data_IF_844407442188
#
_entry.id   IF_844407442188
#
_cell.length_a   1.000
_cell.length_b   1.000
_cell.length_c   1.000
_cell.angle_alpha   90.00
_cell.angle_beta   90.00
_cell.angle_gamma   90.00
#
_symmetry.space_group_name_H-M   'P 1'
#
loop_
_entity.id
_entity.type
_entity.pdbx_description
1 polymer ?
#
# COMPACT_ATOMS: atom_id res chain seq x y z
N UNK A 1 7.48 12.82 -18.28
CA UNK A 1 7.34 12.79 -16.37
C UNK A 1 8.16 11.16 -16.58
N UNK A 2 9.42 11.22 -16.05
CA UNK A 2 10.05 9.80 -16.12
C UNK A 2 9.12 8.91 -14.81
N UNK A 3 8.93 7.64 -15.22
CA UNK A 3 8.53 6.79 -14.36
C UNK A 3 8.87 6.79 -12.84
N UNK A 4 8.84 7.09 -11.91
CA UNK A 4 9.45 6.68 -10.32
C UNK A 4 9.55 5.25 -10.45
N UNK A 5 11.46 5.48 -10.32
CA UNK A 5 12.21 4.13 -9.96
C UNK A 5 11.62 2.95 -10.94
N UNK A 6 12.45 2.52 -11.49
CA UNK A 6 12.23 0.85 -12.29
C UNK A 6 12.53 0.06 -10.70
N UNK A 7 12.01 -1.19 -11.10
CA UNK A 7 12.77 -2.16 -10.35
C UNK A 7 13.95 -2.47 -10.74
N UNK A 8 14.74 -2.00 -9.61
CA UNK A 8 16.02 -2.28 -8.91
C UNK A 8 16.78 -0.78 -8.27
N UNK A 9 16.04 0.47 -9.02
CA UNK A 9 16.96 1.67 -8.86
C UNK A 9 16.19 2.01 -8.02
N UNK A 10 17.72 1.80 -6.03
CA UNK A 10 17.05 2.78 -4.76
C UNK A 10 17.05 1.91 -3.69
N UNK A 11 16.46 1.87 -2.63
CA UNK A 11 15.81 1.21 -1.32
C UNK A 11 14.76 0.81 -1.47
N UNK A 12 14.57 0.31 -1.01
CA UNK A 12 12.78 -0.31 -1.25
C UNK A 12 11.84 0.53 0.13
N UNK A 13 12.56 1.54 1.33
CA UNK A 13 11.62 2.55 1.46
C UNK A 13 11.45 3.95 0.51
N UNK A 14 12.10 4.06 -0.26
CA UNK A 14 12.46 4.69 -1.23
C UNK A 14 11.35 4.02 -2.29
N UNK A 15 11.57 2.83 -3.17
CA UNK A 15 10.16 2.16 -3.82
C UNK A 15 9.10 2.19 -3.25
N UNK A 16 8.87 2.02 -2.06
CA UNK A 16 7.61 2.27 -1.11
C UNK A 16 6.91 3.47 -1.07
N UNK A 17 7.93 4.69 -0.93
CA UNK A 17 7.34 6.12 -0.91
C UNK A 17 7.03 6.28 -2.21
N UNK A 18 7.69 6.14 -3.57
CA UNK A 18 7.35 6.21 -5.12
C UNK A 18 5.97 5.45 -5.47
N UNK A 19 5.84 4.14 -4.85
CA UNK A 19 4.50 4.05 -5.15
C UNK A 19 3.14 4.54 -4.02
N UNK A 20 3.72 5.20 -3.09
CA UNK A 20 2.24 5.97 -2.39
C UNK A 20 2.09 6.89 -2.97
N UNK A 21 3.09 7.90 -3.81
CA UNK A 21 3.25 9.23 -4.08
C UNK A 21 2.63 8.70 -5.62
N UNK A 22 2.64 7.81 -6.26
CA UNK A 22 2.02 7.08 -7.53
C UNK A 22 0.46 6.87 -7.36
N UNK A 23 0.11 6.48 -5.74
CA UNK A 23 -1.48 6.54 -5.75
C UNK A 23 -2.30 7.37 -5.07
N UNK A 24 -1.57 7.79 -3.99
CA UNK A 24 -2.06 9.47 -3.34
C UNK A 24 -3.15 10.43 -4.14
N UNK A 25 -2.46 10.41 -5.66
CA UNK A 25 -3.60 11.43 -6.33
C UNK A 25 -4.83 10.39 -7.22
N UNK A 26 -4.30 9.45 -7.11
CA UNK A 26 -5.86 8.29 -7.91
C UNK A 26 -6.64 7.98 -6.93
N UNK A 27 -6.41 7.93 -5.41
CA UNK A 27 -7.19 7.80 -4.41
C UNK A 27 -7.77 9.40 -4.26
N UNK A 28 -6.99 10.35 -4.03
CA UNK A 28 -7.75 11.39 -4.36
C UNK A 28 -8.55 11.91 -4.94
N UNK A 29 -8.24 11.59 -6.52
CA UNK A 29 -9.19 11.68 -7.60
C UNK A 29 -10.61 11.09 -7.08
N UNK A 30 -10.26 9.38 -6.62
CA UNK A 30 -12.22 8.66 -6.33
C UNK A 30 -12.28 9.39 -5.39
N UNK A 31 -11.77 9.57 -4.60
CA UNK A 31 -12.34 10.25 -3.34
C UNK A 31 -13.37 11.66 -3.79
N UNK A 32 -12.83 12.45 -4.35
CA UNK A 32 -13.59 13.42 -5.10
C UNK A 32 -14.69 13.14 -6.31
N UNK A 33 -14.68 12.15 -6.42
CA UNK A 33 -15.89 11.84 -7.74
C UNK A 33 -16.65 10.90 -6.55
N UNK A 34 -16.55 10.74 -5.30
CA UNK A 34 -17.98 10.56 -4.33
C UNK A 34 -17.40 8.65 -3.85
N UNK A 35 -16.41 7.92 -4.52
CA UNK A 35 -16.43 6.76 -4.24
C UNK A 35 -16.38 6.34 -2.90
N UNK A 36 -17.46 4.72 -3.03
CA UNK A 36 -17.49 4.52 -1.49
C UNK A 36 -16.50 3.21 -1.15
N UNK A 37 -16.42 2.82 -1.90
CA UNK A 37 -15.26 1.51 -1.56
C UNK A 37 -14.30 1.62 -3.03
N UNK A 38 -12.84 1.63 -2.26
CA UNK A 38 -12.00 1.43 -2.97
C UNK A 38 -10.81 0.34 -2.58
N UNK A 39 -10.10 -0.28 -3.84
CA UNK A 39 -9.69 -1.32 -3.68
C UNK A 39 -8.13 -1.13 -4.43
N UNK A 40 -6.75 -1.37 -3.72
CA UNK A 40 -6.11 -1.11 -3.97
C UNK A 40 -5.39 -2.38 -4.62
N UNK A 41 -4.32 -2.77 -5.84
CA UNK A 41 -3.93 -3.63 -6.36
C UNK A 41 -3.00 -5.18 -5.14
N UNK A 42 -2.84 -5.84 -5.26
CA UNK A 42 -2.06 -6.64 -4.43
C UNK A 42 -0.10 -6.32 -4.25
N UNK A 43 -0.35 -6.17 -3.13
CA UNK A 43 0.68 -5.55 -2.51
C UNK A 43 1.35 -4.04 -3.06
N UNK A 44 0.56 -3.12 -3.31
CA UNK A 44 0.69 -2.06 -4.18
C UNK A 44 1.63 -0.71 -4.03
N UNK A 45 2.17 -0.96 -2.82
CA UNK A 45 3.47 -0.21 -2.37
C UNK A 45 4.22 -0.89 -2.58
N UNK A 46 4.99 -1.95 -3.36
CA UNK A 46 6.26 -2.54 -3.86
C UNK A 46 5.80 -3.22 -5.47
N UNK A 47 7.41 -3.12 -6.61
CA UNK A 47 6.99 -3.95 -7.44
C UNK A 47 6.23 -5.38 -7.54
N UNK A 48 5.45 -6.03 -8.32
CA UNK A 48 4.81 -7.29 -8.28
C UNK A 48 6.43 -8.34 -7.65
N UNK A 49 6.88 -8.68 -6.31
CA UNK A 49 7.47 -9.53 -6.75
C UNK A 49 7.26 -11.01 -6.11
N UNK A 50 6.12 -11.47 -6.09
CA UNK A 50 5.47 -12.71 -5.68
C UNK A 50 5.94 -13.75 -6.37
N UNK A 51 6.66 -13.53 -7.92
CA UNK A 51 6.94 -14.33 -8.85
C UNK A 51 8.76 -14.64 -9.00
N UNK A 52 8.76 -13.62 -8.18
CA UNK A 52 10.40 -13.48 -7.67
C UNK A 52 11.71 -14.60 -7.10
N UNK A 53 12.35 -14.32 -6.72
CA UNK A 53 13.23 -15.25 -5.93
C UNK A 53 14.35 -14.62 -5.64
N UNK A 54 13.63 -12.91 -5.26
CA UNK A 54 14.41 -11.98 -4.39
C UNK A 54 14.15 -12.07 -2.79
N UNK A 55 14.76 -11.94 -1.92
CA UNK A 55 14.45 -12.22 -1.09
C UNK A 55 14.62 -11.00 -0.06
N UNK A 56 15.35 -10.03 -0.86
CA UNK A 56 15.41 -8.94 -0.03
C UNK A 56 14.26 -7.93 -0.15
N UNK A 57 12.86 -8.32 -0.63
CA UNK A 57 11.62 -7.88 -0.89
C UNK A 57 11.09 -7.90 0.71
N UNK A 58 11.65 -9.43 1.35
CA UNK A 58 10.48 -9.21 2.67
C UNK A 58 11.27 -8.15 3.88
N UNK A 59 12.01 -7.58 3.12
CA UNK A 59 12.40 -6.55 4.31
C UNK A 59 10.85 -5.10 4.05
N UNK A 60 10.42 -5.28 2.97
CA UNK A 60 9.04 -4.49 2.66
C UNK A 60 8.21 -5.21 3.14
N UNK A 61 8.04 -5.85 3.97
CA UNK A 61 7.31 -6.33 5.12
C UNK A 61 7.07 -5.47 6.30
N UNK A 62 5.72 -5.22 6.51
CA UNK A 62 5.37 -4.00 7.97
C UNK A 62 4.18 -4.88 8.36
N UNK A 63 4.09 -4.14 9.94
CA UNK A 63 2.71 -4.27 10.40
C UNK A 63 1.51 -3.98 10.25
N UNK A 64 0.44 -5.03 10.58
CA UNK A 64 -0.84 -4.53 10.14
C UNK A 64 -1.79 -4.54 11.91
N UNK A 65 -2.47 -3.42 12.05
CA UNK A 65 -1.72 -1.97 11.67
C UNK A 65 -0.43 -1.71 11.60
N UNK A 66 -0.12 -0.72 10.51
CA UNK A 66 0.80 -0.35 10.88
C UNK A 66 1.00 1.50 9.61
N UNK A 67 2.28 1.53 8.93
CA UNK A 67 2.66 2.64 7.97
C UNK A 67 1.60 2.86 6.82
N UNK A 68 1.40 1.86 6.41
CA UNK A 68 0.46 2.07 4.83
C UNK A 68 -0.90 2.07 5.34
N UNK A 69 -1.27 1.20 6.43
CA UNK A 69 -2.78 1.28 6.70
C UNK A 69 -3.16 2.74 7.20
N UNK A 70 -1.88 3.18 8.03
CA UNK A 70 -2.61 4.41 8.80
C UNK A 70 -2.65 5.47 7.80
N UNK A 71 -1.78 5.55 7.26
CA UNK A 71 -1.78 6.45 5.74
C UNK A 71 -2.97 6.71 5.05
N UNK A 72 -3.66 5.23 4.59
CA UNK A 72 -4.72 4.94 4.03
C UNK A 72 -5.82 5.40 4.83
N UNK A 73 -6.09 4.84 6.06
CA UNK A 73 -6.95 5.41 7.25
C UNK A 73 -7.41 7.12 7.03
N UNK A 74 -6.10 8.10 7.12
CA UNK A 74 -6.22 9.24 6.28
C UNK A 74 -6.77 9.81 5.51
N UNK A 75 -7.24 8.97 4.62
CA UNK A 75 -7.91 8.99 3.16
C UNK A 75 -8.85 8.57 3.30
N UNK A 76 -9.71 7.35 4.05
CA UNK A 76 -10.58 6.36 4.32
C UNK A 76 -11.51 7.87 4.48
N UNK A 77 -11.14 7.91 6.05
CA UNK A 77 -11.90 8.86 7.00
C UNK A 77 -12.29 10.71 5.59
N UNK A 78 -11.15 11.05 5.33
CA UNK A 78 -11.04 12.44 4.37
C UNK A 78 -12.09 12.06 3.50
N UNK A 79 -12.67 11.19 2.85
CA UNK A 79 -13.41 10.61 2.21
C UNK A 79 -14.87 9.98 2.27
N UNK A 80 -14.62 9.67 3.52
CA UNK A 80 -16.01 8.56 3.78
C UNK A 80 -15.79 7.54 3.06
N UNK A 81 -14.89 6.99 2.95
CA UNK A 81 -14.81 5.87 1.61
C UNK A 81 -13.81 4.59 2.36
N UNK A 82 -14.41 3.44 2.29
CA UNK A 82 -13.97 2.50 2.57
C UNK A 82 -12.35 2.16 1.47
N UNK A 83 -11.70 1.89 2.02
CA UNK A 83 -10.38 1.42 1.69
C UNK A 83 -9.96 -0.10 1.87
N UNK A 84 -9.64 -0.88 0.70
CA UNK A 84 -8.82 -2.40 0.82
C UNK A 84 -7.28 -2.25 0.41
N UNK A 85 -6.64 -2.33 1.69
CA UNK A 85 -5.25 -2.08 1.15
C UNK A 85 -4.23 -3.25 1.43
N UNK A 86 -3.98 -4.05 0.33
CA UNK A 86 -3.11 -5.17 0.22
C UNK A 86 -1.79 -4.91 0.59
N UNK A 87 -1.12 -5.45 1.27
CA UNK A 87 0.18 -4.86 2.00
C UNK A 87 0.98 -6.69 2.05
N UNK A 88 2.11 -6.47 2.28
CA UNK A 88 2.97 -7.87 2.39
C UNK A 88 3.33 -7.45 4.34
N UNK A 89 2.80 -8.23 4.91
CA UNK A 89 2.69 -8.14 6.50
C UNK A 89 3.39 -8.94 7.03
N UNK A 90 3.96 -8.61 8.16
CA UNK A 90 5.14 -9.50 9.20
C UNK A 90 4.45 -9.27 10.09
N UNK A 91 3.51 -10.09 10.74
CA UNK A 91 2.73 -11.06 12.08
C UNK A 91 3.57 -10.68 13.20
N UNK A 92 4.85 -11.50 13.24
CA UNK A 92 6.51 -11.65 13.80
C UNK A 92 7.38 -12.28 13.32
N UNK A 93 8.44 -12.72 13.91
CA UNK A 93 9.21 -12.55 13.05
C UNK A 93 9.74 -14.03 12.74
N UNK A 94 9.83 -13.74 11.70
CA UNK A 94 9.74 -15.16 10.26
C UNK A 94 8.50 -15.35 9.83
N UNK A 95 7.49 -14.64 10.38
CA UNK A 95 5.93 -15.04 9.57
C UNK A 95 5.82 -13.60 8.88
N UNK A 96 5.70 -14.02 7.66
CA UNK A 96 5.33 -12.97 6.63
C UNK A 96 3.95 -13.20 6.17
N UNK A 97 3.09 -12.49 5.42
CA UNK A 97 1.78 -13.22 5.12
C UNK A 97 1.20 -12.00 3.91
N UNK A 98 0.68 -12.30 2.89
CA UNK A 98 0.07 -11.62 1.87
C UNK A 98 -1.58 -11.22 2.53
N UNK A 99 -1.50 -9.88 2.92
CA UNK A 99 -2.43 -9.49 3.93
C UNK A 99 -3.76 -8.71 3.21
N UNK A 100 -4.89 -8.46 2.92
CA UNK A 100 -5.52 -7.19 2.86
C UNK A 100 -6.64 -6.77 4.24
N UNK A 101 -6.00 -5.51 4.75
CA UNK A 101 -6.67 -4.55 5.34
C UNK A 101 -7.71 -4.02 4.90
N UNK A 102 -8.93 -3.96 5.41
CA UNK A 102 -10.28 -3.44 5.13
C UNK A 102 -11.10 -2.62 5.84
N UNK A 103 -10.34 -0.73 5.59
CA UNK A 103 -10.43 0.23 6.48
C UNK A 103 -11.77 0.82 6.32
N UNK A 104 -12.89 1.23 7.01
CA UNK A 104 -14.39 1.87 7.39
C UNK A 104 -13.76 3.05 6.89
N UNK A 105 -14.86 3.50 6.55
CA UNK A 105 -15.32 5.19 6.10
C UNK A 105 -14.95 5.68 7.41
N UNK A 106 -14.96 5.67 8.48
CA UNK A 106 -14.43 6.38 9.48
C UNK A 106 -13.12 6.40 10.24
N UNK A 107 -12.38 5.37 9.46
CA UNK A 107 -10.78 5.65 9.45
C UNK A 107 -10.03 4.75 10.74
N UNK A 108 -10.76 3.17 10.11
CA UNK A 108 -11.00 2.32 11.60
C UNK A 108 -10.61 0.75 10.63
#
# INVERSE_FOLDING_TARGET
>A
MSLPKTEGEGTIDEIKEAMLQKHIPLIEKAGEQGVQILCLQEIFNTPYFCPGQDNAWYASAETCPGPTTDLMAEYAKKYNMVIIVPIYEKEQAGFLYNTAAVIDADGT
#
